data_IF_898473534497
#
_entry.id   IF_898473534497
#
_cell.length_a   1.000
_cell.length_b   1.000
_cell.length_c   1.000
_cell.angle_alpha   90.00
_cell.angle_beta   90.00
_cell.angle_gamma   90.00
#
_symmetry.space_group_name_H-M   'P 1'
#
loop_
_entity.id
_entity.type
_entity.pdbx_description
1 polymer ?
#
# COMPACT_ATOMS: atom_id res chain seq x y z
N UNK A 1 4.24 -36.54 21.21
CA UNK A 1 3.30 -34.98 21.26
C UNK A 1 3.81 -34.26 21.77
N UNK A 2 5.03 -33.39 20.76
CA UNK A 2 5.93 -32.04 21.03
C UNK A 2 6.57 -32.05 20.07
N UNK A 3 6.25 -30.93 19.09
CA UNK A 3 7.24 -31.20 18.16
C UNK A 3 6.50 -29.99 16.56
N UNK A 4 5.27 -29.87 16.79
CA UNK A 4 4.69 -28.97 15.66
C UNK A 4 4.30 -28.17 16.14
N UNK A 5 4.55 -27.38 17.17
CA UNK A 5 4.24 -25.81 17.96
C UNK A 5 5.26 -24.89 17.88
N UNK A 6 6.71 -25.39 17.65
CA UNK A 6 7.41 -24.52 17.66
C UNK A 6 8.01 -23.85 16.69
N UNK A 7 7.98 -24.53 15.24
CA UNK A 7 7.85 -24.28 13.90
C UNK A 7 6.82 -22.69 13.36
N UNK A 8 5.70 -22.86 13.86
CA UNK A 8 5.04 -21.20 13.92
C UNK A 8 5.41 -20.07 14.56
N UNK A 9 6.37 -19.84 15.99
CA UNK A 9 6.94 -18.84 16.58
C UNK A 9 7.90 -18.18 15.83
N UNK A 10 8.71 -18.46 15.10
CA UNK A 10 9.63 -17.43 14.75
C UNK A 10 9.77 -17.06 13.70
N UNK A 11 8.84 -17.04 12.53
CA UNK A 11 8.29 -16.23 11.48
C UNK A 11 7.28 -15.14 12.10
N UNK A 12 6.24 -15.19 13.22
CA UNK A 12 5.67 -14.69 13.35
C UNK A 12 6.07 -13.59 14.21
N UNK A 13 7.05 -13.37 14.43
CA UNK A 13 7.95 -12.49 15.92
C UNK A 13 8.64 -10.92 13.86
N UNK A 14 8.84 -11.39 13.56
CA UNK A 14 9.62 -10.59 12.35
C UNK A 14 8.12 -9.86 11.61
N UNK A 15 7.29 -10.30 11.57
CA UNK A 15 6.34 -9.60 10.93
C UNK A 15 5.47 -8.45 11.62
N UNK A 16 5.77 -8.25 13.19
CA UNK A 16 5.47 -7.53 13.90
C UNK A 16 6.11 -5.97 14.06
N UNK A 17 5.12 -5.05 13.97
CA UNK A 17 5.92 -3.55 14.28
C UNK A 17 5.21 -3.02 15.27
N UNK A 18 6.39 -2.75 16.64
CA UNK A 18 5.90 -2.62 17.56
C UNK A 18 5.11 -1.43 17.78
N UNK A 19 5.39 -0.44 16.96
CA UNK A 19 5.13 0.98 16.59
C UNK A 19 3.52 1.34 16.12
N UNK A 20 3.07 -0.31 15.97
CA UNK A 20 1.86 -0.65 15.27
C UNK A 20 1.21 -1.29 16.09
N UNK A 21 1.99 -1.80 17.08
CA UNK A 21 0.56 -2.70 17.80
C UNK A 21 -0.66 -1.96 18.73
N UNK A 22 -0.37 -0.81 18.96
CA UNK A 22 -1.59 -0.13 19.62
C UNK A 22 -2.97 -0.33 18.22
N UNK A 23 -2.63 0.16 17.27
CA UNK A 23 -3.95 -0.46 15.77
C UNK A 23 -3.97 -1.38 15.29
N UNK A 24 -3.69 -2.72 15.83
CA UNK A 24 -4.07 -3.75 15.58
C UNK A 24 -5.25 -4.20 15.61
N UNK A 25 -5.98 -5.49 14.74
CA UNK A 25 -7.23 -5.24 14.73
C UNK A 25 -7.58 -6.77 14.99
N UNK A 26 -8.04 -6.79 16.44
CA UNK A 26 -8.41 -7.83 17.20
C UNK A 26 -8.82 -9.09 16.43
N UNK A 27 -9.74 -8.78 15.55
CA UNK A 27 -10.47 -9.86 14.75
C UNK A 27 -10.19 -10.40 13.96
N UNK A 28 -8.93 -10.15 13.22
CA UNK A 28 -8.08 -10.11 12.21
C UNK A 28 -6.49 -10.84 12.32
N UNK A 29 -5.93 -11.70 11.48
CA UNK A 29 -4.69 -12.03 11.59
C UNK A 29 -3.96 -11.13 12.45
N UNK A 30 -2.91 -11.81 13.50
CA UNK A 30 -2.08 -10.86 14.30
C UNK A 30 -1.07 -9.66 13.72
N UNK A 31 -1.49 -9.61 12.32
CA UNK A 31 -0.04 -9.04 11.60
C UNK A 31 -0.56 -7.74 10.43
N UNK A 32 -2.21 -7.72 11.05
CA UNK A 32 -3.84 -6.51 10.33
C UNK A 32 -3.50 -5.54 10.82
N UNK A 33 -3.09 -4.05 10.88
CA UNK A 33 -3.00 -2.85 11.62
C UNK A 33 -4.23 -1.91 11.03
N UNK A 34 -4.76 -1.07 11.12
CA UNK A 34 -5.78 0.18 10.89
C UNK A 34 -5.37 1.04 12.02
N UNK A 35 -4.32 2.15 10.74
CA UNK A 35 -3.91 3.50 11.99
C UNK A 35 -5.04 4.06 11.49
N UNK A 36 -6.05 5.08 12.45
CA UNK A 36 -7.34 5.79 11.53
C UNK A 36 -6.02 7.36 11.29
N UNK A 37 -6.58 7.97 10.68
CA UNK A 37 -5.81 9.43 10.76
C UNK A 37 -4.35 9.41 10.24
N UNK A 38 -4.10 8.57 9.69
CA UNK A 38 -2.21 8.73 9.40
C UNK A 38 -2.11 9.67 8.33
N UNK A 39 -2.59 10.59 7.54
CA UNK A 39 -3.02 11.82 7.09
C UNK A 39 -3.81 12.49 7.78
N UNK A 40 -3.59 13.85 7.61
CA UNK A 40 -3.88 14.86 8.30
C UNK A 40 -5.07 15.51 6.67
N UNK A 41 -6.29 15.98 7.40
CA UNK A 41 -7.51 16.54 6.24
C UNK A 41 -6.84 17.09 5.29
N UNK A 42 -5.49 18.63 5.50
CA UNK A 42 -5.02 19.23 4.60
C UNK A 42 -3.77 18.18 3.46
N UNK A 43 -3.05 17.50 3.87
CA UNK A 43 -2.90 16.15 2.81
C UNK A 43 -3.74 15.70 2.31
N UNK A 44 -4.58 14.89 2.62
CA UNK A 44 -5.90 14.41 1.98
C UNK A 44 -6.05 14.84 0.63
N UNK A 45 -6.67 16.65 1.13
CA UNK A 45 -6.88 17.59 0.01
C UNK A 45 -6.07 18.01 -0.65
N UNK A 46 -4.66 17.87 -0.57
CA UNK A 46 -3.58 17.91 -1.38
C UNK A 46 -3.38 16.97 -2.36
N UNK A 47 -3.25 15.27 -1.63
CA UNK A 47 -2.96 14.45 -2.21
C UNK A 47 -4.04 14.44 -3.48
N UNK A 48 -5.16 14.82 -2.79
CA UNK A 48 -6.61 14.45 -4.25
C UNK A 48 -6.58 15.03 -5.01
N UNK A 49 -6.03 16.27 -4.85
CA UNK A 49 -5.89 17.64 -5.61
C UNK A 49 -4.60 17.33 -6.66
N UNK A 50 -3.60 16.90 -6.49
CA UNK A 50 -2.31 16.06 -7.39
C UNK A 50 -2.76 14.88 -8.22
N UNK A 51 -3.61 13.66 -7.62
CA UNK A 51 -3.96 12.46 -8.29
C UNK A 51 -5.13 13.10 -9.32
N UNK A 52 -6.04 14.26 -9.20
CA UNK A 52 -6.80 14.23 -9.77
C UNK A 52 -5.97 15.04 -11.26
N UNK A 53 -4.63 16.10 -11.10
CA UNK A 53 -4.74 16.91 -12.09
C UNK A 53 -3.43 16.53 -12.95
N UNK A 54 -3.35 14.94 -12.49
CA UNK A 54 -2.01 13.85 -12.92
C UNK A 54 -2.64 13.83 -14.55
N UNK A 55 -1.38 14.04 -15.65
CA UNK A 55 -1.99 14.04 -17.06
C UNK A 55 -2.69 12.78 -17.13
N UNK A 56 -3.48 13.07 -18.09
CA UNK A 56 -4.40 11.92 -18.93
C UNK A 56 -3.85 10.68 -19.03
N UNK A 57 -2.95 10.81 -19.74
CA UNK A 57 -2.20 9.43 -20.15
C UNK A 57 -1.78 8.56 -18.82
N UNK A 58 -1.61 9.32 -17.31
CA UNK A 58 -1.42 8.52 -16.19
C UNK A 58 -2.57 7.70 -16.32
N UNK A 59 -3.78 7.84 -16.79
CA UNK A 59 -4.83 6.86 -16.23
C UNK A 59 -4.98 5.76 -16.90
N UNK A 60 -5.08 4.67 -16.38
CA UNK A 60 -5.12 3.30 -17.24
C UNK A 60 -6.73 3.12 -16.85
N UNK A 61 -7.22 2.72 -17.94
CA UNK A 61 -8.89 2.06 -17.67
C UNK A 61 -8.90 0.81 -17.28
N UNK A 62 -9.36 0.48 -16.35
CA UNK A 62 -9.29 -1.35 -16.03
C UNK A 62 -11.00 -1.63 -16.06
N UNK A 63 -10.81 -2.72 -15.98
CA UNK A 63 -11.84 -3.29 -15.57
C UNK A 63 -12.50 -3.05 -14.39
N UNK A 64 -13.96 -2.20 -13.97
CA UNK A 64 -14.82 -1.55 -12.94
C UNK A 64 -13.70 -0.60 -11.98
N UNK A 65 -12.72 0.12 -12.62
CA UNK A 65 -11.46 0.85 -11.88
C UNK A 65 -10.78 1.83 -12.94
N UNK A 66 -10.37 2.75 -12.55
CA UNK A 66 -8.77 3.28 -13.38
C UNK A 66 -7.85 3.16 -12.12
N UNK A 67 -6.87 3.27 -12.91
CA UNK A 67 -5.43 3.02 -12.11
C UNK A 67 -4.45 4.28 -12.36
N UNK A 68 -3.65 4.66 -11.71
CA UNK A 68 -2.52 5.37 -12.04
C UNK A 68 -1.35 4.32 -11.30
N UNK A 69 0.01 4.51 -12.15
CA UNK A 69 1.12 4.07 -11.97
C UNK A 69 2.15 5.09 -11.30
N UNK A 70 2.93 4.73 -10.27
CA UNK A 70 4.28 5.66 -10.03
C UNK A 70 5.40 5.23 -9.65
N UNK A 71 6.51 5.64 -9.37
CA UNK A 71 7.58 5.17 -9.27
C UNK A 71 8.22 3.65 -9.56
N UNK A 72 6.95 2.66 -9.91
CA UNK A 72 7.63 1.31 -10.82
C UNK A 72 7.03 1.17 -12.17
N UNK A 73 7.86 1.03 -13.27
CA UNK A 73 6.82 0.45 -14.61
C UNK A 73 7.35 -1.06 -14.52
N UNK A 74 5.96 -1.89 -14.63
CA UNK A 74 6.52 -3.20 -15.40
C UNK A 74 6.30 -3.42 -16.26
N UNK A 75 7.56 -4.36 -16.69
CA UNK A 75 8.30 -4.66 -17.62
C UNK A 75 8.23 -6.30 -17.62
N UNK A 76 8.41 -6.90 -18.89
CA UNK A 76 8.52 -8.40 -19.15
C UNK A 76 10.07 -9.09 -18.14
N UNK A 77 10.78 -8.32 -17.73
CA UNK A 77 12.05 -8.89 -16.70
C UNK A 77 11.71 -8.49 -15.33
N UNK A 78 10.54 -7.54 -15.30
CA UNK A 78 10.80 -7.19 -13.05
C UNK A 78 10.05 -5.68 -13.65
N UNK A 79 9.93 -4.81 -12.42
CA UNK A 79 10.14 -3.80 -12.12
C UNK A 79 11.05 -2.54 -12.57
N UNK A 80 11.04 -1.42 -13.32
CA UNK A 80 11.60 -0.47 -13.88
C UNK A 80 11.89 0.64 -12.98
N UNK A 81 12.95 0.86 -12.09
CA UNK A 81 12.32 1.91 -10.74
C UNK A 81 11.83 3.44 -12.08
N UNK A 82 11.57 4.33 -11.38
CA UNK A 82 11.07 5.47 -11.80
C UNK A 82 10.88 6.72 -10.52
N UNK A 83 11.34 8.08 -10.83
CA UNK A 83 11.44 8.66 -9.98
C UNK A 83 10.11 8.93 -9.33
N UNK A 84 9.80 8.90 -7.91
CA UNK A 84 8.67 9.65 -7.34
C UNK A 84 8.19 11.18 -7.66
N UNK A 85 7.10 11.63 -7.75
CA UNK A 85 6.69 12.63 -7.76
C UNK A 85 7.27 13.19 -6.45
N UNK A 86 7.42 14.82 -6.39
CA UNK A 86 8.09 15.48 -4.94
C UNK A 86 6.56 15.38 -4.14
N UNK A 87 5.25 15.69 -4.70
CA UNK A 87 4.07 15.73 -4.25
C UNK A 87 3.36 14.19 -3.43
N UNK A 88 4.58 13.38 -3.73
CA UNK A 88 3.71 11.81 -3.49
C UNK A 88 4.99 11.59 -2.63
N UNK A 89 6.36 11.38 -2.41
CA UNK A 89 7.67 11.15 -2.18
C UNK A 89 7.35 11.40 -0.96
N UNK A 90 6.58 12.68 -0.02
CA UNK A 90 6.43 12.89 1.46
C UNK A 90 5.80 11.68 2.38
N UNK A 91 5.09 11.11 1.50
CA UNK A 91 4.43 10.04 1.65
C UNK A 91 4.55 8.67 2.03
N UNK A 92 5.15 8.76 1.14
CA UNK A 92 6.27 7.10 0.77
C UNK A 92 7.19 7.19 1.55
N UNK A 93 7.78 8.12 2.00
CA UNK A 93 8.54 8.75 3.06
C UNK A 93 7.98 7.86 3.92
N UNK A 94 6.70 8.67 4.44
CA UNK A 94 6.32 8.62 5.94
C UNK A 94 5.48 6.93 6.45
N UNK A 95 5.58 6.48 5.22
CA UNK A 95 5.21 5.11 5.00
C UNK A 95 6.51 4.04 5.72
N UNK A 96 7.60 4.40 4.65
CA UNK A 96 8.78 3.81 4.85
C UNK A 96 9.14 3.80 5.99
N UNK A 97 9.30 4.88 7.25
CA UNK A 97 9.67 5.25 8.33
C UNK A 97 9.05 4.13 9.48
N UNK A 98 7.90 3.94 9.06
CA UNK A 98 7.02 2.79 9.79
C UNK A 98 8.24 1.06 9.48
N UNK A 99 9.09 1.50 8.58
CA UNK A 99 9.87 0.06 8.91
C UNK A 99 9.48 -0.99 8.47
N UNK A 100 8.17 -0.90 7.26
CA UNK A 100 6.94 -2.38 6.41
C UNK A 100 7.76 -3.70 5.96
N UNK A 101 8.83 -3.09 5.17
CA UNK A 101 9.26 -3.26 3.77
C UNK A 101 10.75 -3.84 4.52
N UNK A 102 11.39 -4.27 5.42
CA UNK A 102 12.51 -5.51 5.76
C UNK A 102 13.57 -4.68 5.85
N UNK A 103 13.04 -2.73 6.37
CA UNK A 103 14.51 -2.26 5.95
C UNK A 103 14.49 -1.41 4.56
N UNK A 104 13.57 -1.96 3.60
CA UNK A 104 13.94 -1.40 2.19
C UNK A 104 12.50 0.23 2.46
N UNK A 105 12.94 0.69 1.75
CA UNK A 105 12.03 2.04 1.51
C UNK A 105 10.81 1.81 0.42
N UNK A 106 9.49 1.98 0.66
CA UNK A 106 8.84 2.08 -0.28
C UNK A 106 9.14 2.80 -1.86
N UNK A 107 8.73 2.09 -2.72
CA UNK A 107 9.45 2.55 -4.14
C UNK A 107 8.30 2.86 -5.60
N UNK A 108 6.98 1.87 -5.39
CA UNK A 108 5.82 1.74 -6.04
C UNK A 108 4.26 1.92 -5.38
N UNK A 109 3.78 3.07 -6.37
CA UNK A 109 2.55 3.36 -5.62
C UNK A 109 1.67 3.14 -6.81
N UNK A 110 0.62 2.72 -6.55
CA UNK A 110 -0.78 2.41 -7.36
C UNK A 110 -1.92 3.42 -6.83
N UNK A 111 -2.70 4.11 -7.45
CA UNK A 111 -3.72 4.46 -7.04
C UNK A 111 -4.80 4.28 -7.85
N UNK A 112 -5.49 4.25 -7.07
CA UNK A 112 -7.13 2.82 -8.09
C UNK A 112 -8.14 4.38 -7.44
N UNK A 113 -9.11 4.56 -8.53
CA UNK A 113 -10.27 5.37 -8.73
C UNK A 113 -11.21 4.47 -9.01
N UNK A 114 -12.28 4.32 -8.01
CA UNK A 114 -13.57 3.91 -8.15
C UNK A 114 -15.25 4.68 -8.16
N UNK A 115 -16.18 4.52 -9.16
CA UNK A 115 -16.97 5.15 -8.73
C UNK A 115 -18.34 3.96 -8.00
N UNK A 116 -19.13 4.83 -7.89
CA UNK A 116 -20.36 4.02 -7.23
C UNK A 116 -20.63 2.58 -7.70
N UNK A 117 -20.51 1.59 -7.02
CA UNK A 117 -21.40 -0.10 -8.09
C UNK A 117 -19.78 -0.53 -8.53
N UNK A 118 -18.66 0.19 -8.36
CA UNK A 118 -17.10 -0.19 -9.23
C UNK A 118 -16.66 -1.07 -7.52
N UNK A 119 -15.79 -1.72 -8.18
CA UNK A 119 -14.95 -2.86 -7.75
C UNK A 119 -13.80 -3.57 -7.98
N UNK A 120 -13.43 -3.99 -7.40
CA UNK A 120 -12.01 -5.37 -7.88
C UNK A 120 -12.10 -6.49 -7.40
N UNK A 121 -12.31 -7.08 -8.65
CA UNK A 121 -12.54 -8.80 -8.39
C UNK A 121 -11.99 -9.60 -7.25
N UNK A 122 -12.22 -10.56 -6.44
CA UNK A 122 -11.14 -11.66 -5.87
C UNK A 122 -10.25 -11.77 -6.61
N UNK A 123 -8.28 -11.45 -6.15
CA UNK A 123 -7.65 -11.58 -7.18
C UNK A 123 -6.58 -11.81 -5.90
N UNK A 124 -5.71 -12.78 -6.30
CA UNK A 124 -4.03 -12.84 -5.42
C UNK A 124 -3.30 -11.82 -6.57
N UNK A 125 -2.28 -10.96 -5.20
CA UNK A 125 -1.64 -10.21 -6.14
C UNK A 125 -0.92 -10.93 -7.07
N UNK A 126 -0.45 -10.36 -8.12
CA UNK A 126 0.12 -10.89 -9.46
C UNK A 126 1.42 -10.65 -8.64
N UNK A 127 2.46 -11.91 -9.43
CA UNK A 127 3.79 -12.19 -9.07
C UNK A 127 4.38 -11.74 -7.78
N UNK A 128 5.30 -12.78 -7.19
CA UNK A 128 5.89 -12.03 -5.59
C UNK A 128 6.69 -11.18 -5.62
N UNK A 129 6.54 -9.64 -5.75
CA UNK A 129 7.47 -8.66 -4.71
C UNK A 129 7.53 -8.88 -3.68
N UNK A 130 8.50 -8.97 -3.59
CA UNK A 130 9.16 -9.33 -1.67
C UNK A 130 8.34 -7.63 -0.24
N UNK A 131 7.85 -8.58 0.27
CA UNK A 131 7.42 -7.96 1.82
C UNK A 131 5.87 -6.65 1.71
N UNK A 132 4.98 -6.81 2.28
CA UNK A 132 4.43 -6.21 2.66
C UNK A 132 3.47 -4.81 1.76
N UNK A 133 1.96 -5.40 1.95
CA UNK A 133 1.11 -4.56 0.75
C UNK A 133 0.70 -3.14 2.11
N UNK A 134 0.56 -1.56 2.33
CA UNK A 134 -0.61 -1.08 2.84
C UNK A 134 -1.14 -0.14 1.53
N UNK A 135 -2.49 -0.38 1.96
CA UNK A 135 -3.73 0.11 1.22
C UNK A 135 -3.99 1.54 2.18
N UNK A 136 -3.50 2.98 1.56
CA UNK A 136 -4.30 3.99 2.15
C UNK A 136 -6.04 4.27 1.13
N UNK A 137 -6.64 4.50 1.83
CA UNK A 137 -8.31 4.54 1.11
C UNK A 137 -8.21 5.90 1.87
N UNK A 138 -9.04 7.18 0.82
CA UNK A 138 -9.76 8.24 0.91
C UNK A 138 -11.38 8.22 0.27
N UNK A 139 -12.21 8.40 0.93
CA UNK A 139 -13.82 8.97 0.42
C UNK A 139 -14.14 9.79 -0.21
N UNK A 140 -14.28 10.60 -0.88
CA UNK A 140 -15.29 11.61 -0.95
C UNK A 140 -17.01 11.20 -0.18
N UNK A 141 -17.12 11.61 0.57
CA UNK A 141 -18.42 11.80 0.85
C UNK A 141 -19.43 12.37 -0.11
#
# INVERSE_FOLDING_TARGET
MTGYTDLMSMEDQDARVPALEPFRVEQAPPVIYYVPDFISKEEEEYLLRQVFNAPKPKWTQLSGRKLQNWGGLPHPRGMVPERLPPWLQRYVDKVSDLSLFGGLPANHVLVNQYLPGEGIMHHQLGLPHHAGLLRASAARG
#
